data_IF_997632433100
#
_entry.id   IF_997632433100
#
_cell.length_a   1.000
_cell.length_b   1.000
_cell.length_c   1.000
_cell.angle_alpha   90.00
_cell.angle_beta   90.00
_cell.angle_gamma   90.00
#
_symmetry.space_group_name_H-M   'P 1'
#
loop_
_entity.id
_entity.type
_entity.pdbx_description
1 polymer ?
#
# COMPACT_ATOMS: atom_id res chain seq x y z
N UNK A 1 -32.36 -9.42 -0.92
CA UNK A 1 -33.21 -8.42 -0.33
C UNK A 1 -34.81 -8.77 -0.03
N UNK A 2 -35.56 -9.24 -0.75
CA UNK A 2 -37.05 -9.32 -0.27
C UNK A 2 -36.71 -10.65 1.25
N UNK A 3 -35.95 -11.58 0.92
CA UNK A 3 -35.96 -12.87 1.47
C UNK A 3 -35.34 -12.79 3.28
N UNK A 4 -33.98 -11.81 2.85
CA UNK A 4 -33.50 -11.02 4.15
C UNK A 4 -34.50 -10.28 4.99
N UNK A 5 -35.23 -9.60 4.64
CA UNK A 5 -36.53 -8.57 5.27
C UNK A 5 -37.38 -9.32 5.65
N UNK A 6 -37.73 -10.19 4.99
CA UNK A 6 -39.04 -11.18 5.43
C UNK A 6 -38.73 -12.08 6.52
N UNK A 7 -36.95 -12.54 6.79
CA UNK A 7 -36.98 -13.22 7.76
C UNK A 7 -35.71 -12.45 8.90
N UNK A 8 -35.52 -11.81 8.65
CA UNK A 8 -34.39 -10.74 9.73
C UNK A 8 -33.27 -11.41 9.68
N UNK A 9 -32.25 -12.05 8.28
CA UNK A 9 -31.31 -12.79 8.50
C UNK A 9 -30.24 -12.27 8.00
N UNK A 10 -29.31 -12.47 8.40
CA UNK A 10 -27.72 -11.90 7.70
C UNK A 10 -27.63 -12.30 6.17
N UNK A 11 -27.18 -11.98 5.21
CA UNK A 11 -27.10 -13.07 3.77
C UNK A 11 -26.28 -11.91 3.08
N UNK A 12 -25.28 -13.27 3.03
CA UNK A 12 -23.73 -12.85 2.57
C UNK A 12 -23.74 -13.28 1.14
N UNK A 13 -23.23 -12.15 -0.20
CA UNK A 13 -23.19 -12.75 -1.14
C UNK A 13 -21.78 -12.59 -1.60
N UNK A 14 -21.34 -13.76 -2.65
CA UNK A 14 -20.26 -14.16 -2.79
C UNK A 14 -19.85 -13.39 -4.30
N UNK A 15 -19.30 -12.63 -4.89
CA UNK A 15 -19.30 -11.84 -6.38
C UNK A 15 -17.26 -12.21 -6.30
N UNK A 16 -16.74 -12.98 -7.58
CA UNK A 16 -15.79 -13.23 -8.15
C UNK A 16 -15.32 -12.11 -9.37
N UNK A 17 -14.68 -11.53 -9.20
CA UNK A 17 -14.17 -10.69 -10.40
C UNK A 17 -13.15 -11.75 -11.57
N UNK A 18 -13.35 -11.49 -12.47
CA UNK A 18 -12.63 -12.59 -13.56
C UNK A 18 -12.36 -11.45 -14.46
N UNK A 19 -11.04 -11.71 -15.47
CA UNK A 19 -10.31 -10.97 -16.25
C UNK A 19 -11.29 -10.45 -17.55
N UNK A 20 -12.19 -10.57 -18.07
CA UNK A 20 -13.36 -9.92 -19.23
C UNK A 20 -14.36 -8.79 -18.54
N UNK A 21 -14.09 -8.77 -17.41
CA UNK A 21 -14.74 -7.17 -17.01
C UNK A 21 -15.91 -7.22 -17.65
N UNK A 22 -16.79 -8.53 -17.73
CA UNK A 22 -18.28 -8.55 -17.69
C UNK A 22 -18.73 -8.48 -16.70
N UNK A 23 -19.11 -6.96 -16.46
CA UNK A 23 -20.54 -6.12 -16.56
C UNK A 23 -21.44 -6.35 -15.76
N UNK A 24 -21.61 -8.40 -14.96
CA UNK A 24 -22.94 -8.81 -14.93
C UNK A 24 -22.74 -9.41 -13.35
N UNK A 25 -21.62 -9.29 -12.49
CA UNK A 25 -21.35 -9.92 -11.80
C UNK A 25 -21.35 -9.14 -10.11
N UNK A 26 -20.33 -8.70 -9.52
CA UNK A 26 -20.75 -8.14 -8.25
C UNK A 26 -20.97 -6.61 -8.48
N UNK A 27 -20.14 -5.68 -9.62
CA UNK A 27 -20.29 -3.95 -9.24
C UNK A 27 -21.70 -3.75 -9.74
N UNK A 28 -22.61 -4.62 -10.35
CA UNK A 28 -23.93 -4.22 -10.61
C UNK A 28 -24.76 -4.22 -9.14
N UNK A 29 -24.62 -5.03 -8.28
CA UNK A 29 -25.01 -5.84 -6.85
C UNK A 29 -24.57 -4.38 -5.96
N UNK A 30 -23.75 -4.05 -5.82
CA UNK A 30 -22.97 -3.14 -5.30
C UNK A 30 -23.83 -2.10 -4.54
N UNK A 31 -24.49 -1.17 -5.70
CA UNK A 31 -25.71 0.16 -5.75
C UNK A 31 -26.85 -0.53 -4.89
N UNK A 32 -27.00 -2.25 -4.96
CA UNK A 32 -28.30 -2.34 -4.46
C UNK A 32 -28.00 -3.53 -3.01
N UNK A 33 -26.82 -3.50 -2.58
CA UNK A 33 -27.04 -4.34 -1.03
C UNK A 33 -26.72 -3.20 -0.03
N UNK A 34 -26.63 -3.62 0.75
CA UNK A 34 -26.08 -2.84 2.08
C UNK A 34 -25.17 -2.49 2.80
N UNK A 35 -24.48 -3.44 2.58
CA UNK A 35 -22.52 -3.13 3.09
C UNK A 35 -21.68 -4.21 1.53
N UNK A 36 -20.95 -3.25 0.98
CA UNK A 36 -20.17 -4.25 0.03
C UNK A 36 -18.57 -4.37 0.53
N UNK A 37 -18.31 -5.61 0.73
CA UNK A 37 -16.66 -5.66 0.75
C UNK A 37 -16.03 -5.91 -0.40
N UNK A 38 -14.82 -5.79 -0.31
CA UNK A 38 -13.56 -6.27 -1.37
C UNK A 38 -12.44 -6.93 -0.44
N UNK A 39 -12.35 -8.02 -0.91
CA UNK A 39 -11.55 -8.96 0.04
C UNK A 39 -9.89 -8.99 -1.58
N UNK A 40 -8.83 -8.06 -1.49
CA UNK A 40 -7.91 -8.16 -2.62
C UNK A 40 -6.86 -8.68 -1.78
N UNK A 41 -5.78 -8.88 -2.33
CA UNK A 41 -4.50 -8.99 -1.74
C UNK A 41 -3.45 -9.29 -3.23
N UNK A 42 -2.58 -8.86 -3.55
CA UNK A 42 -1.44 -8.33 -4.61
C UNK A 42 -0.36 -10.15 -4.39
N UNK A 43 0.47 -10.11 -5.66
CA UNK A 43 0.77 -11.79 -5.77
C UNK A 43 1.95 -11.59 -5.49
N UNK A 44 2.48 -10.66 -4.74
CA UNK A 44 3.72 -10.35 -3.91
C UNK A 44 3.73 -10.86 -2.41
N UNK A 45 2.14 -10.62 -2.12
CA UNK A 45 2.01 -10.69 -0.44
C UNK A 45 1.07 -11.47 0.02
N UNK A 46 1.43 -12.34 1.33
CA UNK A 46 0.87 -13.68 1.92
C UNK A 46 -0.81 -12.67 2.24
N UNK A 47 -0.81 -11.11 2.49
CA UNK A 47 -1.55 -10.38 3.03
C UNK A 47 -2.94 -10.67 2.18
N UNK A 48 -4.04 -10.43 2.75
CA UNK A 48 -4.96 -10.33 2.27
C UNK A 48 -5.69 -9.23 2.88
N UNK A 49 -6.21 -8.08 2.20
CA UNK A 49 -6.96 -6.91 2.94
C UNK A 49 -8.50 -6.98 2.29
N UNK A 50 -9.05 -7.01 3.42
CA UNK A 50 -10.64 -7.07 3.10
C UNK A 50 -10.94 -5.22 3.43
N UNK A 51 -11.65 -5.15 2.82
CA UNK A 51 -11.88 -3.42 3.18
C UNK A 51 -13.42 -3.04 2.58
N UNK A 52 -14.31 -2.56 3.66
CA UNK A 52 -15.84 -1.97 3.31
C UNK A 52 -15.95 -0.74 2.37
N UNK A 53 -16.54 -1.03 0.71
CA UNK A 53 -16.86 0.23 0.52
C UNK A 53 -17.97 0.83 -0.01
N UNK A 54 -18.64 0.04 0.55
CA UNK A 54 -20.30 0.47 0.95
C UNK A 54 -20.05 0.41 2.34
N UNK A 55 -20.79 0.72 3.67
CA UNK A 55 -21.25 0.29 5.02
C UNK A 55 -22.27 0.78 4.99
N UNK A 56 -23.57 0.36 5.40
CA UNK A 56 -24.56 1.34 5.89
C UNK A 56 -24.95 1.20 7.27
N UNK A 57 -23.79 0.69 8.18
CA UNK A 57 -24.30 0.12 9.30
C UNK A 57 -22.77 0.49 10.32
N UNK A 58 -21.91 1.09 9.64
CA UNK A 58 -20.51 1.14 10.18
C UNK A 58 -19.65 1.91 9.05
N UNK A 59 -18.53 2.17 9.31
CA UNK A 59 -17.43 2.90 8.86
C UNK A 59 -16.93 2.60 7.29
N UNK A 60 -16.60 3.21 6.78
CA UNK A 60 -15.38 2.78 5.07
C UNK A 60 -14.71 2.61 5.28
N UNK A 61 -13.93 3.35 6.54
CA UNK A 61 -12.59 3.48 6.57
C UNK A 61 -11.62 2.10 7.38
N UNK A 62 -12.43 1.30 8.06
CA UNK A 62 -12.17 0.20 8.54
C UNK A 62 -11.28 -0.74 7.58
N UNK A 63 -10.42 -1.63 7.61
CA UNK A 63 -9.72 -2.45 7.15
C UNK A 63 -9.76 -3.53 8.11
N UNK A 64 -9.85 -4.66 7.32
CA UNK A 64 -9.34 -6.01 8.05
C UNK A 64 -8.07 -6.53 7.32
N UNK A 65 -6.92 -7.28 7.66
CA UNK A 65 -5.73 -7.84 6.94
C UNK A 65 -5.98 -9.11 8.06
N UNK A 66 -5.37 -10.31 6.76
CA UNK A 66 -5.61 -11.66 7.11
C UNK A 66 -4.37 -12.21 5.96
N UNK A 67 -3.70 -12.95 6.87
CA UNK A 67 -2.52 -13.63 6.10
C UNK A 67 -3.45 -15.16 5.88
N UNK A 68 -2.87 -15.25 4.93
CA UNK A 68 -3.18 -16.40 4.07
C UNK A 68 -2.03 -18.11 4.59
N UNK A 69 -2.63 -18.81 5.54
CA UNK A 69 -1.66 -19.77 6.17
C UNK A 69 -2.02 -21.18 6.11
N UNK A 70 -1.38 -21.95 6.17
CA UNK A 70 -1.44 -23.58 5.88
C UNK A 70 -3.21 -23.99 6.44
N UNK A 71 -3.46 -22.95 7.53
CA UNK A 71 -4.31 -23.49 8.58
C UNK A 71 -5.62 -22.85 7.82
N UNK A 72 -5.52 -21.51 6.84
CA UNK A 72 -6.16 -20.71 6.09
C UNK A 72 -6.28 -19.70 6.97
N UNK A 73 -7.15 -19.46 6.23
CA UNK A 73 -6.86 -17.08 6.39
C UNK A 73 -7.06 -17.18 8.32
N UNK A 74 -6.03 -16.34 8.62
CA UNK A 74 -5.76 -15.94 10.20
C UNK A 74 -5.42 -14.48 10.09
N UNK A 75 -6.74 -13.87 11.25
CA UNK A 75 -6.13 -12.29 11.26
C UNK A 75 -4.75 -11.88 11.73
N UNK A 76 -4.38 -10.64 11.21
CA UNK A 76 -3.19 -10.02 11.44
C UNK A 76 -3.73 -8.54 12.37
N UNK A 77 -3.67 -8.72 13.67
CA UNK A 77 -4.17 -7.76 14.57
C UNK A 77 -3.62 -6.10 14.62
N UNK A 78 -2.33 -6.63 14.22
CA UNK A 78 -1.17 -5.20 14.22
C UNK A 78 -0.64 -5.48 12.59
N UNK A 79 -1.38 -4.77 11.66
CA UNK A 79 -0.93 -4.94 10.64
C UNK A 79 0.71 -3.78 10.25
N UNK A 80 0.28 -3.07 11.00
CA UNK A 80 1.60 -2.04 10.88
C UNK A 80 2.79 -2.46 11.60
N UNK A 81 2.79 -3.45 12.28
CA UNK A 81 3.92 -4.09 12.88
C UNK A 81 4.30 -5.21 11.87
N UNK A 82 3.44 -5.86 11.14
CA UNK A 82 3.50 -6.33 9.56
C UNK A 82 4.76 -5.58 8.88
N UNK A 83 4.71 -4.58 8.43
CA UNK A 83 4.88 -3.86 7.39
C UNK A 83 5.91 -3.10 8.23
N UNK A 84 6.35 -3.41 9.41
CA UNK A 84 7.57 -3.05 10.10
C UNK A 84 8.55 -3.63 10.29
N UNK A 85 8.45 -5.28 9.99
CA UNK A 85 8.91 -6.39 11.07
C UNK A 85 9.94 -6.80 10.38
N UNK A 86 9.87 -6.69 8.97
CA UNK A 86 10.62 -6.61 8.30
C UNK A 86 12.04 -5.91 8.23
N UNK A 87 11.77 -4.89 9.00
CA UNK A 87 13.20 -3.75 8.83
C UNK A 87 13.98 -4.13 9.31
N UNK A 88 14.95 -3.85 8.71
CA UNK A 88 16.41 -4.29 9.99
C UNK A 88 16.02 -3.00 11.04
N UNK A 89 16.15 -3.34 12.23
CA UNK A 89 16.51 -2.34 13.57
C UNK A 89 17.55 -1.67 13.18
N UNK A 90 17.27 0.17 13.86
CA UNK A 90 18.68 1.07 13.41
C UNK A 90 19.04 1.08 12.38
N UNK A 91 19.06 0.57 11.06
CA UNK A 91 19.23 1.19 9.71
C UNK A 91 18.72 2.33 9.06
N UNK A 92 19.75 3.33 8.55
CA UNK A 92 19.79 4.56 8.40
C UNK A 92 19.35 4.12 6.61
N UNK A 93 18.35 5.17 6.21
CA UNK A 93 18.13 5.18 4.71
C UNK A 93 17.34 4.00 4.12
N UNK A 94 15.89 4.05 4.99
CA UNK A 94 14.73 3.49 5.25
C UNK A 94 13.65 3.98 5.72
N UNK A 95 12.68 4.19 4.82
CA UNK A 95 11.25 4.86 5.58
C UNK A 95 10.26 4.47 4.79
N UNK A 96 9.36 3.97 5.33
CA UNK A 96 7.55 3.75 4.85
C UNK A 96 7.03 5.21 4.41
N UNK A 97 6.34 5.01 3.78
CA UNK A 97 5.52 5.78 3.58
C UNK A 97 4.50 5.73 3.07
N UNK A 98 2.60 6.30 2.85
CA UNK A 98 1.96 6.31 2.66
C UNK A 98 1.77 6.69 1.38
N UNK A 99 1.27 5.61 0.40
CA UNK A 99 1.16 6.31 -1.19
C UNK A 99 -0.10 6.34 -1.76
N UNK A 100 -0.90 6.54 -2.56
CA UNK A 100 -2.32 6.51 -3.34
C UNK A 100 -1.85 6.14 -5.21
N UNK A 101 -2.69 5.19 -4.97
CA UNK A 101 -2.66 4.12 -6.41
C UNK A 101 -4.35 4.12 -6.84
N UNK A 102 -4.44 5.64 -7.23
CA UNK A 102 -6.01 5.74 -7.99
C UNK A 102 -6.75 5.99 -6.43
N UNK A 103 -7.62 5.32 -5.98
CA UNK A 103 -8.09 5.38 -4.63
C UNK A 103 -7.55 4.55 -3.52
N UNK A 104 -6.55 3.54 -4.02
CA UNK A 104 -5.96 2.64 -3.04
C UNK A 104 -4.52 2.97 -2.29
N UNK A 105 -5.10 3.63 -1.23
CA UNK A 105 -3.83 3.89 -0.14
C UNK A 105 -3.10 2.55 -0.14
N UNK A 106 -1.57 2.44 -0.35
CA UNK A 106 -0.75 1.73 -0.57
C UNK A 106 0.64 2.52 0.77
N UNK A 107 1.09 1.30 1.19
CA UNK A 107 2.50 1.60 2.13
C UNK A 107 3.80 1.17 0.78
N UNK A 108 4.48 2.17 1.01
CA UNK A 108 5.91 1.86 -0.15
C UNK A 108 6.90 2.49 0.95
N UNK A 109 8.23 1.55 0.62
CA UNK A 109 9.37 1.66 1.06
C UNK A 109 9.95 2.67 0.15
N UNK A 110 10.23 3.32 0.56
CA UNK A 110 11.94 4.55 0.08
C UNK A 110 12.73 4.37 0.91
N UNK A 111 13.50 3.93 -0.19
CA UNK A 111 15.05 3.56 0.43
C UNK A 111 16.05 4.60 -0.34
N UNK A 112 17.15 5.14 0.73
CA UNK A 112 18.35 6.17 0.17
C UNK A 112 19.41 5.37 0.68
N UNK A 113 20.55 5.53 0.00
CA UNK A 113 21.69 5.35 0.13
C UNK A 113 22.29 6.37 -0.54
N UNK A 114 23.30 7.31 0.54
CA UNK A 114 24.17 8.43 0.25
C UNK A 114 25.62 8.43 0.81
N UNK A 115 26.62 8.24 -0.30
CA UNK A 115 27.69 7.94 -0.36
C UNK A 115 28.88 9.07 -0.42
N UNK A 116 30.15 9.00 -0.39
CA UNK A 116 31.16 10.16 -0.89
C UNK A 116 31.33 9.68 -2.76
N UNK A 117 31.40 10.90 -3.13
CA UNK A 117 31.18 10.67 -4.74
C UNK A 117 33.24 10.69 -5.04
N UNK A 118 33.38 9.41 -5.84
CA UNK A 118 34.68 9.09 -6.58
C UNK A 118 34.87 10.11 -8.11
N UNK A 119 33.86 10.49 -8.34
CA UNK A 119 33.84 11.53 -9.43
C UNK A 119 33.79 12.63 -9.37
N UNK A 120 33.83 13.24 -10.93
CA UNK A 120 33.94 15.09 -10.65
C UNK A 120 32.63 15.78 -10.70
N UNK A 121 31.72 14.70 -11.18
CA UNK A 121 30.48 15.62 -10.64
C UNK A 121 29.23 13.92 -9.85
N UNK A 122 28.71 14.46 -8.72
CA UNK A 122 28.31 13.19 -8.26
C UNK A 122 26.89 12.45 -8.86
N UNK A 123 26.49 11.38 -8.82
CA UNK A 123 25.87 10.77 -9.55
C UNK A 123 24.62 10.99 -8.59
N UNK A 124 23.37 11.06 -9.55
CA UNK A 124 21.71 11.00 -8.67
C UNK A 124 21.29 9.73 -9.90
N UNK A 125 21.32 9.13 -8.96
CA UNK A 125 20.23 7.76 -9.39
C UNK A 125 19.01 7.25 -8.48
N UNK A 126 18.10 7.40 -9.77
CA UNK A 126 16.25 7.02 -9.27
C UNK A 126 15.50 5.60 -9.73
N UNK A 127 14.97 4.91 -8.63
CA UNK A 127 14.10 3.99 -9.59
C UNK A 127 12.81 4.36 -8.92
N UNK A 128 11.97 4.01 -9.41
CA UNK A 128 10.60 3.86 -9.39
C UNK A 128 9.84 5.34 -8.76
N UNK A 129 10.92 6.68 -8.92
CA UNK A 129 10.95 7.70 -8.10
C UNK A 129 11.23 8.91 -8.89
N UNK A 130 11.02 10.07 -9.45
CA UNK A 130 10.92 11.07 -10.25
C UNK A 130 12.41 11.73 -10.34
N UNK A 131 12.89 11.82 -11.47
CA UNK A 131 14.82 12.09 -10.79
C UNK A 131 14.88 13.83 -10.51
N UNK A 132 14.03 14.45 -11.41
CA UNK A 132 14.13 15.73 -11.10
C UNK A 132 13.21 16.51 -9.58
N UNK A 133 12.25 15.82 -9.13
CA UNK A 133 12.00 15.55 -7.68
C UNK A 133 13.20 15.40 -6.38
N UNK A 134 13.79 14.62 -7.24
CA UNK A 134 14.89 14.12 -6.35
C UNK A 134 15.98 15.13 -6.25
N UNK A 135 16.41 15.29 -7.38
CA UNK A 135 17.47 16.98 -6.98
C UNK A 135 17.04 18.05 -6.67
N UNK A 136 15.58 18.34 -6.53
CA UNK A 136 14.82 19.43 -6.48
C UNK A 136 15.14 19.40 -4.30
N UNK A 137 15.13 17.71 -3.87
CA UNK A 137 14.71 17.66 -2.26
C UNK A 137 15.99 18.18 -1.93
N UNK A 138 16.91 17.19 -2.64
CA UNK A 138 18.53 17.19 -2.02
C UNK A 138 18.64 18.78 -2.12
N UNK A 139 18.51 19.81 -3.73
CA UNK A 139 19.02 21.03 -3.33
C UNK A 139 17.94 22.04 -1.53
N UNK A 140 16.92 21.30 -1.49
CA UNK A 140 16.23 21.70 -0.19
C UNK A 140 17.10 21.36 0.91
N UNK A 141 17.36 20.41 1.13
CA UNK A 141 18.05 19.87 1.99
C UNK A 141 19.21 20.60 2.37
N UNK A 142 20.07 20.55 1.54
CA UNK A 142 21.08 21.64 1.26
C UNK A 142 21.40 22.85 1.75
N UNK A 143 19.96 23.66 1.34
CA UNK A 143 19.77 25.12 1.25
C UNK A 143 18.94 25.36 2.67
N UNK A 144 18.12 24.39 3.37
CA UNK A 144 17.21 24.64 4.10
C UNK A 144 17.71 23.96 5.52
N UNK A 145 18.13 22.94 5.12
CA UNK A 145 18.56 21.61 6.28
C UNK A 145 19.91 22.11 6.62
N UNK A 146 21.12 22.33 6.01
CA UNK A 146 22.46 22.78 5.92
C UNK A 146 23.29 20.94 5.70
N UNK A 147 22.82 20.36 5.09
CA UNK A 147 23.08 19.40 4.97
C UNK A 147 24.78 19.04 3.68
N UNK A 148 25.58 18.80 3.84
CA UNK A 148 26.68 19.05 2.52
C UNK A 148 26.29 17.59 1.65
N UNK A 149 25.34 18.10 0.53
CA UNK A 149 25.17 16.91 -0.66
C UNK A 149 26.25 17.07 -1.60
N UNK A 150 27.44 18.37 -1.81
CA UNK A 150 27.59 18.47 -3.49
C UNK A 150 28.10 17.87 -3.48
N UNK A 151 29.14 16.85 -2.56
CA UNK A 151 30.08 15.56 -3.27
C UNK A 151 29.78 14.65 -2.98
N UNK A 152 28.59 13.92 -2.28
CA UNK A 152 27.67 13.24 -2.45
C UNK A 152 26.91 12.44 -3.56
N UNK A 153 27.19 11.13 -4.07
CA UNK A 153 26.22 10.02 -4.63
C UNK A 153 25.11 9.70 -3.65
N UNK A 154 23.88 9.94 -4.66
CA UNK A 154 22.94 9.98 -4.08
C UNK A 154 21.93 8.93 -4.80
N UNK A 155 22.02 7.76 -4.55
CA UNK A 155 20.89 7.02 -4.87
C UNK A 155 19.54 6.63 -3.95
N UNK A 156 18.45 6.52 -4.88
CA UNK A 156 17.07 6.40 -4.30
C UNK A 156 15.88 5.52 -5.06
N UNK A 157 15.76 4.44 -4.44
CA UNK A 157 14.76 3.44 -4.57
C UNK A 157 13.19 3.74 -4.26
N UNK A 158 12.27 3.59 -4.71
CA UNK A 158 11.09 2.83 -4.23
C UNK A 158 10.82 1.41 -4.04
N UNK A 159 11.33 0.53 -3.09
CA UNK A 159 11.06 -0.66 -2.85
C UNK A 159 9.67 -1.06 -2.58
N UNK A 160 8.87 -1.63 -3.63
CA UNK A 160 7.72 -2.34 -3.35
C UNK A 160 8.31 -3.51 -2.30
N UNK A 161 7.36 -3.48 -0.96
CA UNK A 161 7.89 -4.20 -0.16
C UNK A 161 7.53 -5.87 -0.84
N UNK A 162 8.97 -7.00 -0.27
CA UNK A 162 8.77 -8.10 -1.43
C UNK A 162 7.67 -8.97 -0.40
#
# INVERSE_FOLDING_TARGET
>A
MYTAKKTGVSTFLIGHVTKEGAIAGPRVLEHMVDTVLYFEGDRGHPYRILRAVKNRYGSTNEIGVFEMKDSGLEEVLNPSELFLSERPINVSGSVVVSSVEGSRPILVELQALVSPTSFAVPRRTTIGVDHNRVSLLVAVLEKKVGMSLVNQDVFMNVGKDR
#
